data_IF_437201235353
#
_entry.id   IF_437201235353
#
_cell.length_a   1.000
_cell.length_b   1.000
_cell.length_c   1.000
_cell.angle_alpha   90.00
_cell.angle_beta   90.00
_cell.angle_gamma   90.00
#
_symmetry.space_group_name_H-M   'P 1'
#
loop_
_entity.id
_entity.type
_entity.pdbx_description
1 polymer ?
#
# COMPACT_ATOMS: atom_id res chain seq x y z
N UNK A 1 -38.92 -66.00 42.98
CA UNK A 1 -38.02 -65.93 44.34
C UNK A 1 -37.99 -64.55 44.26
N UNK A 2 -39.24 -64.12 45.59
CA UNK A 2 -39.03 -62.73 45.65
C UNK A 2 -38.04 -62.23 47.20
N UNK A 3 -37.62 -61.44 47.52
CA UNK A 3 -38.47 -59.95 47.41
C UNK A 3 -37.32 -58.80 48.69
N UNK A 4 -38.05 -57.68 48.57
CA UNK A 4 -37.33 -56.54 49.51
C UNK A 4 -35.98 -55.79 48.98
N UNK A 5 -36.96 -54.52 48.84
CA UNK A 5 -36.78 -53.00 49.95
C UNK A 5 -35.55 -52.08 49.75
N UNK A 6 -35.76 -50.96 50.25
CA UNK A 6 -35.64 -50.12 49.80
C UNK A 6 -34.47 -49.19 50.60
N UNK A 7 -33.55 -47.90 50.78
CA UNK A 7 -33.17 -47.60 51.14
C UNK A 7 -33.01 -46.00 50.63
N UNK A 8 -33.10 -44.97 51.31
CA UNK A 8 -33.02 -43.32 51.19
C UNK A 8 -32.61 -42.78 51.93
N UNK A 9 -31.41 -42.02 51.56
CA UNK A 9 -30.26 -41.19 52.63
C UNK A 9 -29.94 -40.27 51.86
N UNK A 10 -30.33 -38.78 51.36
CA UNK A 10 -29.73 -37.59 51.27
C UNK A 10 -29.08 -37.35 51.94
N UNK A 11 -27.88 -36.17 51.96
CA UNK A 11 -27.68 -35.30 52.12
C UNK A 11 -26.45 -35.35 51.99
N UNK A 12 -25.63 -34.37 51.38
CA UNK A 12 -24.10 -33.87 50.92
C UNK A 12 -23.50 -32.86 49.75
N UNK A 13 -24.29 -31.43 50.15
CA UNK A 13 -24.13 -30.46 49.64
C UNK A 13 -22.39 -30.68 49.41
N UNK A 14 -22.19 -30.39 47.84
CA UNK A 14 -20.87 -30.33 47.02
C UNK A 14 -21.24 -29.38 45.98
N UNK A 15 -21.71 -28.08 46.48
CA UNK A 15 -21.13 -26.85 46.07
C UNK A 15 -19.96 -26.72 46.06
N UNK A 16 -19.08 -27.37 44.76
CA UNK A 16 -17.95 -27.14 44.19
C UNK A 16 -17.85 -27.49 42.62
N UNK A 17 -18.24 -27.11 41.81
CA UNK A 17 -18.07 -26.78 40.81
C UNK A 17 -18.41 -25.58 39.84
N UNK A 18 -18.44 -24.22 40.73
CA UNK A 18 -18.31 -23.00 40.13
C UNK A 18 -17.03 -22.54 39.69
N UNK A 19 -16.03 -23.24 39.40
CA UNK A 19 -15.05 -22.93 38.83
C UNK A 19 -14.15 -23.56 37.60
N UNK A 20 -15.52 -24.07 36.80
CA UNK A 20 -14.51 -24.86 35.69
C UNK A 20 -14.74 -24.45 34.34
N UNK A 21 -15.74 -23.23 34.28
CA UNK A 21 -15.79 -23.07 32.71
C UNK A 21 -16.08 -21.41 32.83
N UNK A 22 -15.05 -20.69 33.04
CA UNK A 22 -14.58 -19.08 33.02
C UNK A 22 -13.57 -18.54 32.44
N UNK A 23 -12.87 -19.54 31.62
CA UNK A 23 -12.14 -19.01 30.16
C UNK A 23 -12.17 -19.40 29.35
N UNK A 24 -13.16 -18.40 28.64
CA UNK A 24 -13.78 -17.83 27.30
C UNK A 24 -12.29 -17.18 26.94
N UNK A 25 -11.41 -17.91 26.62
CA UNK A 25 -9.77 -17.17 26.47
C UNK A 25 -10.33 -15.73 25.55
N UNK A 26 -9.95 -15.08 26.10
CA UNK A 26 -10.42 -13.14 25.53
C UNK A 26 -9.29 -13.67 24.58
N UNK A 27 -9.70 -12.86 23.64
CA UNK A 27 -9.06 -12.54 22.20
C UNK A 27 -8.28 -10.97 22.48
N UNK A 28 -7.04 -11.40 22.38
CA UNK A 28 -6.31 -9.91 22.86
C UNK A 28 -6.85 -8.72 22.05
N UNK A 29 -7.17 -8.70 20.67
CA UNK A 29 -7.92 -7.56 20.06
C UNK A 29 -9.19 -6.93 20.55
N UNK A 30 -9.60 -7.69 21.85
CA UNK A 30 -10.88 -7.12 22.20
C UNK A 30 -10.47 -6.71 23.68
N UNK A 31 -9.25 -6.40 24.48
CA UNK A 31 -8.43 -5.50 25.06
C UNK A 31 -8.80 -4.56 24.22
N UNK A 32 -9.72 -3.45 25.49
CA UNK A 32 -9.73 -2.17 25.27
C UNK A 32 -8.62 -1.57 24.99
N UNK A 33 -7.67 -1.30 25.66
CA UNK A 33 -6.03 -0.82 25.35
C UNK A 33 -5.59 -0.81 23.73
N UNK A 34 -5.74 -2.42 23.45
CA UNK A 34 -5.04 -2.54 22.13
C UNK A 34 -6.24 -2.30 21.17
N UNK A 35 -7.51 -1.99 21.22
CA UNK A 35 -8.39 -1.33 20.30
C UNK A 35 -8.24 -0.25 20.38
N UNK A 36 -7.55 0.85 21.90
CA UNK A 36 -7.83 1.99 21.33
C UNK A 36 -6.50 2.65 20.46
N UNK A 37 -5.36 1.09 20.51
CA UNK A 37 -3.96 1.23 20.09
C UNK A 37 -4.44 1.63 18.49
N UNK A 38 -4.95 0.24 18.03
CA UNK A 38 -5.87 -0.04 16.95
C UNK A 38 -5.98 1.18 15.98
N UNK A 39 -7.28 1.40 16.47
CA UNK A 39 -8.10 2.73 16.50
C UNK A 39 -7.35 4.12 15.96
N UNK A 40 -6.45 4.50 17.20
CA UNK A 40 -5.04 5.50 16.87
C UNK A 40 -4.35 5.06 15.60
N UNK A 41 -3.84 3.41 15.69
CA UNK A 41 -3.09 3.66 13.93
C UNK A 41 -3.70 3.83 12.98
N UNK A 42 -4.60 3.30 12.54
CA UNK A 42 -5.81 3.14 11.50
C UNK A 42 -6.17 4.31 11.21
N UNK A 43 -6.75 5.24 12.31
CA UNK A 43 -7.38 6.93 12.07
C UNK A 43 -5.95 7.31 11.39
N UNK A 44 -4.83 7.44 12.38
CA UNK A 44 -3.53 7.98 11.61
C UNK A 44 -3.06 7.72 10.10
N UNK A 45 -3.18 6.15 9.93
CA UNK A 45 -2.62 5.94 8.25
C UNK A 45 -3.90 6.27 7.77
N UNK A 46 -5.34 6.24 7.79
CA UNK A 46 -5.48 7.36 6.86
C UNK A 46 -5.98 8.91 6.65
N UNK A 47 -5.46 9.29 7.92
CA UNK A 47 -5.21 10.94 7.97
C UNK A 47 -3.99 11.38 7.09
N UNK A 48 -3.16 10.37 6.99
CA UNK A 48 -1.76 10.55 6.37
C UNK A 48 -1.68 10.44 5.57
N UNK A 49 -2.82 9.23 4.85
CA UNK A 49 -2.53 8.84 3.55
C UNK A 49 -3.41 9.55 2.59
N UNK A 50 -4.12 9.70 3.01
CA UNK A 50 -5.41 10.97 2.61
C UNK A 50 -5.04 11.82 2.70
N UNK A 51 -4.54 12.90 3.35
CA UNK A 51 -4.18 14.43 2.85
C UNK A 51 -2.81 14.40 2.04
N UNK A 52 -1.65 12.92 2.29
CA UNK A 52 -0.37 12.74 1.29
C UNK A 52 -1.07 12.90 -0.33
N UNK A 53 -1.42 11.47 -0.37
CA UNK A 53 -1.58 11.12 -1.35
C UNK A 53 -2.63 12.17 -2.37
N UNK A 54 -3.72 12.73 -1.20
CA UNK A 54 -4.06 13.93 -2.45
C UNK A 54 -3.03 15.47 -3.05
N UNK A 55 -2.28 15.72 -2.12
CA UNK A 55 -1.50 16.69 -2.02
C UNK A 55 -0.47 16.16 -3.49
N UNK A 56 -0.10 15.02 -3.16
CA UNK A 56 0.39 14.52 -4.78
C UNK A 56 0.21 14.77 -5.98
N UNK A 57 -1.25 14.41 -5.71
CA UNK A 57 -2.33 14.03 -7.60
C UNK A 57 -2.39 16.29 -7.17
N UNK A 58 -2.73 16.87 -6.12
CA UNK A 58 -3.43 18.44 -6.90
C UNK A 58 -1.96 18.94 -7.00
N UNK A 59 -0.53 18.84 -6.61
CA UNK A 59 0.38 19.83 -7.18
C UNK A 59 0.48 18.85 -8.80
N UNK A 60 0.59 17.79 -9.09
CA UNK A 60 0.99 17.21 -10.44
C UNK A 60 0.04 18.04 -11.71
N UNK A 61 -1.48 17.96 -10.68
CA UNK A 61 -2.60 18.35 -11.61
C UNK A 61 -2.37 19.93 -11.60
N UNK A 62 -1.87 20.77 -10.89
CA UNK A 62 -1.87 22.03 -10.55
C UNK A 62 -0.65 22.88 -11.47
N UNK A 63 0.46 21.89 -11.70
CA UNK A 63 1.61 22.61 -11.75
C UNK A 63 2.30 22.19 -12.87
N UNK A 64 2.02 22.72 -14.27
CA UNK A 64 2.61 22.09 -15.65
C UNK A 64 3.99 21.47 -15.77
N UNK A 65 4.87 22.41 -14.72
CA UNK A 65 6.30 21.50 -14.50
C UNK A 65 6.32 20.42 -14.31
N UNK A 66 5.23 19.99 -13.36
CA UNK A 66 5.03 18.57 -12.65
C UNK A 66 4.43 17.58 -13.49
N UNK A 67 3.80 18.04 -14.86
CA UNK A 67 3.66 16.72 -15.51
C UNK A 67 4.10 16.38 -16.88
N UNK A 68 5.35 15.67 -15.88
CA UNK A 68 6.15 14.61 -16.45
C UNK A 68 5.75 13.01 -16.41
N UNK A 69 6.25 12.48 -17.06
CA UNK A 69 5.56 10.47 -17.01
C UNK A 69 5.68 10.27 -15.90
N UNK A 70 7.42 10.19 -15.18
CA UNK A 70 7.43 9.80 -13.94
C UNK A 70 6.60 10.18 -12.95
N UNK A 71 6.01 11.31 -12.96
CA UNK A 71 4.79 11.84 -12.04
C UNK A 71 3.58 11.54 -12.55
N UNK A 72 3.44 10.84 -13.93
CA UNK A 72 2.02 10.23 -13.75
C UNK A 72 2.07 8.85 -13.17
N UNK A 73 3.03 8.46 -13.19
CA UNK A 73 3.37 7.11 -12.61
C UNK A 73 3.03 7.54 -10.69
N UNK A 74 3.72 8.53 -10.47
CA UNK A 74 3.35 8.87 -9.14
C UNK A 74 1.88 9.26 -8.42
N UNK A 75 1.49 10.07 -9.66
CA UNK A 75 -0.27 10.12 -9.11
C UNK A 75 -1.03 8.85 -9.20
N UNK A 76 -0.87 7.71 -10.24
CA UNK A 76 -0.90 6.75 -10.10
C UNK A 76 -1.27 5.98 -8.92
N UNK A 77 0.32 5.70 -8.57
CA UNK A 77 0.36 5.16 -7.25
C UNK A 77 -0.66 5.74 -6.07
N UNK A 78 -0.50 7.45 -5.93
CA UNK A 78 -1.23 8.39 -5.06
C UNK A 78 -2.72 7.62 -4.72
N UNK A 79 -3.20 7.42 -6.61
CA UNK A 79 -4.61 7.34 -6.79
C UNK A 79 -4.87 5.93 -6.04
N UNK A 80 -4.29 4.47 -6.20
CA UNK A 80 -4.27 3.20 -5.48
C UNK A 80 -3.83 3.49 -4.10
N UNK A 81 -3.20 4.24 -3.42
CA UNK A 81 -2.89 4.57 -2.10
C UNK A 81 -4.40 5.31 -1.44
N UNK A 82 -5.28 5.84 -2.65
CA UNK A 82 -6.11 6.71 -1.53
C UNK A 82 -7.48 5.85 -1.67
N UNK A 83 -7.53 4.82 -2.70
CA UNK A 83 -8.54 3.55 -3.17
C UNK A 83 -8.36 2.97 -1.68
N UNK A 84 -7.47 2.24 -0.78
CA UNK A 84 -6.87 1.88 -0.04
C UNK A 84 -7.42 2.63 1.11
N UNK A 85 -7.10 3.73 1.54
CA UNK A 85 -7.19 4.26 2.57
C UNK A 85 -8.52 5.38 3.22
N UNK A 86 -9.48 5.09 1.65
CA UNK A 86 -10.47 5.67 1.64
C UNK A 86 -11.83 4.66 1.83
N UNK A 87 -11.33 3.29 1.28
CA UNK A 87 -12.29 2.42 0.66
C UNK A 87 -11.93 1.38 1.57
N UNK A 88 -10.54 0.92 1.86
CA UNK A 88 -10.50 -0.35 2.47
C UNK A 88 -10.16 -0.46 3.89
N UNK A 89 -9.33 0.30 4.59
CA UNK A 89 -8.91 0.52 6.02
C UNK A 89 -9.95 1.18 6.75
N UNK A 90 -10.85 1.93 6.75
CA UNK A 90 -12.34 2.06 7.10
C UNK A 90 -13.05 0.98 7.47
N UNK A 91 -13.12 0.22 6.82
CA UNK A 91 -14.31 -1.20 6.80
C UNK A 91 -13.19 -2.29 7.39
N UNK A 92 -12.27 -2.79 7.00
CA UNK A 92 -11.43 -3.38 7.64
C UNK A 92 -11.28 -3.04 9.52
N UNK A 93 -10.97 -1.78 9.77
CA UNK A 93 -10.81 -1.64 11.42
C UNK A 93 -12.08 -1.64 11.89
N UNK A 94 -13.23 -1.55 10.92
CA UNK A 94 -14.45 -1.92 12.22
C UNK A 94 -14.33 -3.17 12.31
N UNK A 95 -14.60 -3.82 10.87
CA UNK A 95 -14.61 -5.43 11.29
C UNK A 95 -13.65 -6.25 12.03
N UNK A 96 -12.63 -5.72 12.52
CA UNK A 96 -11.45 -5.83 13.19
C UNK A 96 -11.83 -5.67 14.67
N UNK A 97 -12.60 -4.86 14.83
CA UNK A 97 -13.43 -4.42 16.23
C UNK A 97 -14.35 -5.22 16.67
N UNK A 98 -15.16 -5.13 16.02
CA UNK A 98 -16.55 -5.86 15.87
C UNK A 98 -16.60 -7.18 16.12
N UNK A 99 -15.52 -7.88 15.05
CA UNK A 99 -15.34 -9.50 14.78
C UNK A 99 -17.32 -9.35 13.89
N UNK A 100 -17.44 -8.26 13.48
CA UNK A 100 -18.88 -8.79 12.52
C UNK A 100 -18.78 -7.71 11.55
N UNK A 101 -19.68 -8.22 10.19
CA UNK A 101 -19.45 -7.35 9.17
C UNK A 101 -20.90 -6.66 8.85
N UNK A 102 -20.91 -5.19 9.06
CA UNK A 102 -22.22 -4.90 9.02
C UNK A 102 -22.33 -4.10 7.58
N UNK A 103 -21.67 -3.91 6.71
CA UNK A 103 -21.75 -3.32 5.30
C UNK A 103 -22.23 -4.30 4.00
N UNK A 104 -22.76 -5.31 4.43
CA UNK A 104 -23.58 -5.95 3.44
C UNK A 104 -23.13 -6.78 2.11
N UNK A 105 -23.94 -7.26 1.20
CA UNK A 105 -22.74 -8.41 0.64
C UNK A 105 -22.07 -7.92 -0.69
N UNK A 106 -22.74 -6.33 -0.84
CA UNK A 106 -21.34 -5.42 -1.49
C UNK A 106 -19.88 -5.43 -1.01
N UNK A 107 -20.10 -4.89 0.04
CA UNK A 107 -18.68 -4.15 0.61
C UNK A 107 -17.72 -5.50 0.67
N UNK A 108 -18.64 -6.55 1.01
CA UNK A 108 -17.94 -7.89 1.49
C UNK A 108 -16.67 -7.97 0.20
N UNK A 109 -17.25 -8.17 -1.20
CA UNK A 109 -16.58 -8.83 -2.13
C UNK A 109 -15.81 -7.47 -2.85
N UNK A 110 -16.18 -6.34 -2.76
CA UNK A 110 -15.46 -5.26 -2.96
C UNK A 110 -14.41 -4.38 -2.19
N UNK A 111 -14.55 -4.72 -0.78
CA UNK A 111 -13.53 -4.10 0.04
C UNK A 111 -12.08 -5.05 -0.51
N UNK A 112 -12.15 -6.70 -0.22
CA UNK A 112 -10.66 -6.99 -0.10
C UNK A 112 -10.14 -7.23 -1.99
N UNK A 113 -11.42 -6.86 -3.00
CA UNK A 113 -10.75 -7.09 -4.05
C UNK A 113 -10.20 -5.32 -4.17
N UNK A 114 -10.69 -4.37 -3.68
CA UNK A 114 -10.10 -3.47 -4.03
C UNK A 114 -8.79 -3.17 -3.56
N UNK A 115 -8.59 -4.06 -2.01
CA UNK A 115 -7.27 -3.65 -1.70
C UNK A 115 -6.32 -4.89 -2.05
N UNK A 116 -6.62 -5.50 -3.17
CA UNK A 116 -5.69 -6.47 -3.84
C UNK A 116 -5.49 -5.58 -5.02
N UNK A 117 -6.55 -5.32 -5.54
CA UNK A 117 -6.29 -4.60 -6.85
C UNK A 117 -5.08 -3.06 -6.57
N UNK A 118 -5.54 -2.56 -5.65
CA UNK A 118 -4.50 -1.12 -5.18
C UNK A 118 -3.09 -2.09 -5.15
N UNK A 119 -2.60 -2.65 -4.78
CA UNK A 119 -1.69 -3.38 -4.11
C UNK A 119 -0.98 -3.94 -5.45
N UNK A 120 -2.08 -4.55 -6.53
CA UNK A 120 -1.25 -4.93 -8.00
C UNK A 120 -0.66 -3.16 -8.41
N UNK A 121 -1.60 -2.57 -8.69
CA UNK A 121 -1.34 -1.25 -9.35
C UNK A 121 -0.11 -0.74 -9.22
N UNK A 122 0.27 -0.51 -7.25
CA UNK A 122 1.52 -0.04 -6.82
C UNK A 122 2.60 -1.01 -7.39
N UNK A 123 2.59 -2.15 -7.06
CA UNK A 123 3.61 -3.00 -7.46
C UNK A 123 4.06 -2.52 -8.47
N UNK A 124 2.99 -2.75 -9.53
CA UNK A 124 3.35 -2.84 -11.33
C UNK A 124 3.54 -1.69 -11.16
N UNK A 125 3.53 -0.19 -10.57
CA UNK A 125 4.30 1.05 -10.85
C UNK A 125 5.23 1.40 -10.91
N UNK A 126 5.53 0.66 -9.74
CA UNK A 126 7.09 0.44 -9.04
C UNK A 126 8.12 -0.09 -10.31
N UNK A 127 7.14 -1.03 -10.84
CA UNK A 127 8.19 -1.75 -11.27
C UNK A 127 8.62 -0.39 -12.76
N UNK A 128 7.64 -0.53 -13.47
CA UNK A 128 7.51 0.60 -14.58
C UNK A 128 8.60 1.27 -13.83
N UNK A 129 8.65 2.32 -13.41
CA UNK A 129 9.59 3.34 -12.54
C UNK A 129 10.86 3.02 -12.75
N UNK A 130 10.56 1.90 -11.96
CA UNK A 130 12.17 1.07 -11.73
C UNK A 130 13.02 0.77 -13.09
N UNK A 131 11.91 0.35 -14.33
CA UNK A 131 12.81 0.08 -15.74
C UNK A 131 12.95 1.32 -16.01
N UNK A 132 12.11 2.21 -16.50
CA UNK A 132 12.24 3.78 -17.22
C UNK A 132 13.50 4.28 -16.46
N UNK A 133 13.76 4.55 -14.98
CA UNK A 133 15.14 4.80 -14.91
C UNK A 133 16.41 3.95 -15.27
N UNK A 134 16.25 2.31 -15.17
CA UNK A 134 16.64 1.94 -16.01
C UNK A 134 17.43 1.94 -17.10
N UNK A 135 16.63 1.79 -18.30
CA UNK A 135 16.32 2.40 -19.71
C UNK A 135 16.99 3.97 -19.56
N UNK A 136 16.89 5.09 -19.21
CA UNK A 136 17.22 6.38 -19.24
C UNK A 136 18.70 6.38 -18.46
N UNK A 137 19.19 5.78 -17.76
CA UNK A 137 21.00 5.79 -16.79
C UNK A 137 21.44 5.01 -17.36
N UNK A 138 21.33 3.89 -17.69
CA UNK A 138 22.48 2.58 -18.15
C UNK A 138 22.35 2.79 -19.97
N UNK A 139 21.12 2.87 -20.16
CA UNK A 139 21.31 3.27 -21.94
C UNK A 139 21.51 4.25 -22.85
N UNK A 140 21.66 5.07 -21.80
CA UNK A 140 21.06 6.83 -22.14
C UNK A 140 20.35 6.91 -23.02
N UNK A 141 19.24 6.04 -23.09
CA UNK A 141 17.95 6.34 -24.18
C UNK A 141 17.37 7.92 -24.50
N UNK A 142 17.29 8.64 -24.88
CA UNK A 142 16.87 10.13 -25.15
C UNK A 142 15.48 9.57 -25.71
N UNK A 143 15.05 8.47 -26.33
CA UNK A 143 13.81 8.02 -26.63
C UNK A 143 13.12 7.46 -25.12
N UNK A 144 12.65 8.75 -24.25
CA UNK A 144 11.73 8.65 -22.95
C UNK A 144 10.34 8.05 -23.73
N UNK A 145 9.88 7.22 -22.60
CA UNK A 145 8.34 7.10 -22.72
C UNK A 145 7.66 7.80 -22.97
N UNK A 146 6.59 8.15 -24.13
CA UNK A 146 5.57 8.80 -24.38
C UNK A 146 4.69 9.05 -23.53
N UNK A 147 4.27 10.62 -23.14
CA UNK A 147 2.73 10.31 -22.53
C UNK A 147 1.68 9.95 -23.00
N UNK A 148 1.04 9.78 -24.17
CA UNK A 148 0.45 8.38 -24.70
C UNK A 148 0.59 7.00 -24.54
N UNK A 149 1.85 6.84 -24.43
CA UNK A 149 2.59 5.30 -24.11
C UNK A 149 1.88 4.93 -21.92
N UNK A 150 2.41 5.97 -21.90
CA UNK A 150 2.25 6.14 -19.97
C UNK A 150 0.75 6.15 -19.36
N UNK A 151 -0.20 6.67 -20.38
CA UNK A 151 -0.88 6.40 -20.03
C UNK A 151 -1.95 5.04 -20.73
N UNK A 152 -1.33 4.62 -21.37
CA UNK A 152 -1.40 3.31 -21.78
C UNK A 152 -1.32 2.07 -21.33
N UNK A 153 0.05 2.20 -20.30
CA UNK A 153 0.42 1.55 -19.59
C UNK A 153 -0.04 1.22 -18.20
N UNK A 154 -0.48 2.28 -17.93
CA UNK A 154 -1.56 2.68 -16.79
C UNK A 154 -2.52 1.95 -17.19
N UNK A 155 -3.67 1.86 -18.06
CA UNK A 155 -4.81 1.16 -18.37
C UNK A 155 -4.27 -0.37 -18.49
N UNK A 156 -3.09 -0.45 -19.03
CA UNK A 156 -3.04 -2.19 -19.27
C UNK A 156 -2.94 -2.95 -17.09
N UNK A 157 -2.12 -1.83 -16.53
CA UNK A 157 -1.93 -2.28 -15.34
C UNK A 157 -2.74 -2.31 -14.21
N UNK A 158 -3.88 -1.43 -14.79
CA UNK A 158 -5.54 -1.60 -14.32
C UNK A 158 -5.94 -2.95 -14.29
N UNK A 159 -5.63 -3.24 -15.66
CA UNK A 159 -6.86 -4.03 -16.18
C UNK A 159 -6.04 -5.60 -15.70
N UNK A 160 -4.75 -5.68 -15.59
CA UNK A 160 -3.81 -7.13 -15.21
C UNK A 160 -4.01 -7.09 -13.59
N UNK A 161 -3.96 -6.00 -12.81
CA UNK A 161 -4.20 -6.36 -11.05
C UNK A 161 -5.93 -6.20 -11.49
N UNK A 162 -6.69 -5.99 -12.30
CA UNK A 162 -8.09 -6.20 -12.02
C UNK A 162 -8.55 -7.71 -12.26
N UNK A 163 -7.58 -8.31 -13.31
CA UNK A 163 -7.84 -9.97 -13.66
C UNK A 163 -6.95 -10.57 -12.32
N UNK A 164 -5.60 -10.13 -11.86
CA UNK A 164 -5.50 -11.07 -10.27
C UNK A 164 -6.28 -11.09 -9.86
N UNK A 165 -6.61 -9.78 -9.18
CA UNK A 165 -7.37 -9.51 -7.85
C UNK A 165 -8.76 -10.29 -7.94
N UNK A 166 -9.29 -10.59 -9.29
CA UNK A 166 -10.54 -11.06 -9.67
C UNK A 166 -11.12 -12.15 -8.85
N UNK A 167 -10.30 -13.29 -8.42
CA UNK A 167 -10.42 -14.55 -7.58
C UNK A 167 -11.21 -13.63 -6.41
N UNK A 168 -10.48 -12.57 -5.25
CA UNK A 168 -11.19 -12.25 -4.49
C UNK A 168 -12.46 -11.65 -4.19
N UNK A 169 -12.93 -11.21 -5.49
CA UNK A 169 -13.97 -10.62 -5.50
C UNK A 169 -15.16 -11.95 -5.74
N UNK A 170 -14.74 -13.03 -6.37
CA UNK A 170 -15.27 -13.91 -6.95
C UNK A 170 -15.75 -15.17 -5.34
N UNK A 171 -14.79 -16.05 -4.72
CA UNK A 171 -14.38 -17.11 -4.04
C UNK A 171 -13.97 -16.59 -2.40
N UNK A 172 -15.87 -15.18 -2.55
CA UNK A 172 -16.43 -14.59 -1.30
C UNK A 172 -17.69 -15.27 -0.69
N UNK A 173 -18.16 -14.89 0.42
CA UNK A 173 -19.10 -15.18 1.10
C UNK A 173 -19.61 -14.40 2.19
N UNK A 174 -20.97 -13.96 1.80
CA UNK A 174 -21.60 -13.12 2.75
C UNK A 174 -22.33 -13.93 3.44
N UNK A 175 -22.42 -14.69 4.72
CA UNK A 175 -23.10 -15.72 5.66
C UNK A 175 -23.60 -14.64 6.88
N UNK A 176 -24.73 -15.12 7.61
CA UNK A 176 -24.73 -15.35 9.28
C UNK A 176 -24.58 -16.63 9.59
N UNK A 177 -23.47 -16.21 11.00
CA UNK A 177 -23.71 -17.34 11.64
C UNK A 177 -24.09 -17.54 12.92
N UNK A 178 -24.30 -18.49 13.54
CA UNK A 178 -25.45 -18.75 14.62
C UNK A 178 -24.34 -19.14 15.67
N UNK A 179 -24.02 -18.16 16.57
CA UNK A 179 -22.83 -19.15 18.08
C UNK A 179 -23.63 -19.51 18.52
N UNK A 180 -24.33 -21.23 18.69
CA UNK A 180 -25.17 -21.60 19.49
C UNK A 180 -25.33 -21.31 20.95
N UNK A 181 -23.78 -21.29 21.37
CA UNK A 181 -23.31 -21.34 22.99
C UNK A 181 -24.15 -19.95 23.57
N UNK A 182 -24.20 -18.88 22.81
CA UNK A 182 -24.86 -17.50 23.45
C UNK A 182 -25.99 -16.94 22.60
N UNK A 183 -26.69 -17.99 21.44
CA UNK A 183 -27.55 -17.30 20.93
C UNK A 183 -27.95 -16.25 20.30
N UNK A 184 -26.48 -16.12 19.84
CA UNK A 184 -26.24 -15.06 18.44
C UNK A 184 -26.17 -15.16 17.33
N UNK A 185 -26.52 -14.61 16.66
CA UNK A 185 -26.58 -14.56 15.38
C UNK A 185 -25.95 -13.07 14.80
N UNK A 186 -24.50 -13.67 13.99
CA UNK A 186 -23.71 -12.88 13.41
C UNK A 186 -23.28 -12.79 11.54
N UNK A 187 -23.47 -11.79 11.10
CA UNK A 187 -22.78 -11.78 9.66
C UNK A 187 -21.51 -11.73 9.81
N UNK A 188 -20.67 -12.73 8.38
CA UNK A 188 -19.38 -12.43 8.88
C UNK A 188 -19.27 -12.54 7.21
N UNK A 189 -17.69 -12.19 6.98
CA UNK A 189 -17.41 -12.01 5.25
C UNK A 189 -15.98 -12.68 5.58
N UNK A 190 -16.33 -14.28 4.84
CA UNK A 190 -15.08 -14.88 4.51
C UNK A 190 -15.21 -15.58 3.26
N UNK A 191 -13.95 -15.66 3.23
CA UNK A 191 -13.56 -16.74 1.74
C UNK A 191 -14.11 -17.95 1.52
N UNK A 192 -14.52 -18.67 0.45
CA UNK A 192 -14.91 -19.38 -0.04
C UNK A 192 -14.92 -19.90 -0.95
N UNK A 193 -13.41 -20.99 -1.33
CA UNK A 193 -12.87 -21.43 -2.18
C UNK A 193 -13.69 -23.19 -2.86
N UNK A 194 -13.50 -23.21 -3.94
CA UNK A 194 -14.45 -24.31 -4.20
C UNK A 194 -13.90 -25.68 -4.18
N UNK A 195 -12.78 -25.73 -3.73
CA UNK A 195 -12.51 -27.16 -2.92
C UNK A 195 -12.96 -27.47 -1.86
N UNK A 196 -13.58 -26.86 -1.11
CA UNK A 196 -13.62 -26.68 0.49
C UNK A 196 -12.63 -27.38 1.37
N UNK A 197 -11.46 -26.98 0.58
CA UNK A 197 -10.43 -27.25 1.29
C UNK A 197 -9.39 -26.26 1.16
N UNK A 198 -8.28 -26.39 2.12
CA UNK A 198 -7.60 -24.83 2.06
C UNK A 198 -6.40 -24.79 1.06
N UNK A 199 -6.65 -25.76 -0.02
CA UNK A 199 -5.60 -26.01 -1.34
C UNK A 199 -5.62 -24.91 -1.90
N UNK A 200 -7.07 -24.56 -2.85
CA UNK A 200 -7.39 -23.40 -4.01
C UNK A 200 -6.79 -22.28 -2.95
N UNK A 201 -7.32 -21.56 -1.84
CA UNK A 201 -6.64 -20.55 -0.75
C UNK A 201 -5.04 -20.24 -1.06
N UNK A 202 -3.91 -21.63 -0.63
CA UNK A 202 -2.82 -22.09 -0.92
C UNK A 202 -2.39 -21.25 -1.91
N UNK A 203 -2.56 -21.92 -3.12
CA UNK A 203 -2.33 -21.72 -4.54
C UNK A 203 -2.05 -20.47 -4.68
N UNK A 204 -3.80 -19.84 -4.76
CA UNK A 204 -4.01 -18.28 -4.81
C UNK A 204 -2.70 -17.37 -4.21
N UNK A 205 -2.66 -17.91 -2.51
CA UNK A 205 -2.03 -16.92 -1.70
C UNK A 205 -0.16 -16.93 -2.56
N UNK A 206 0.13 -18.21 -2.46
CA UNK A 206 1.68 -18.52 -3.37
C UNK A 206 1.56 -17.40 -4.27
N UNK A 207 0.70 -18.02 -5.49
CA UNK A 207 0.73 -16.78 -6.37
C UNK A 207 0.70 -15.63 -6.48
N UNK A 208 0.28 -15.10 -5.32
CA UNK A 208 0.07 -13.94 -5.03
C UNK A 208 1.41 -13.09 -4.54
N UNK A 209 2.18 -13.91 -3.85
CA UNK A 209 2.99 -14.07 -3.12
C UNK A 209 4.30 -13.53 -4.28
N UNK A 210 4.10 -15.20 -5.57
CA UNK A 210 5.48 -15.04 -6.28
C UNK A 210 4.99 -13.54 -7.48
N UNK A 211 3.90 -13.68 -8.12
CA UNK A 211 2.98 -12.37 -9.00
C UNK A 211 3.78 -11.14 -8.32
N UNK A 212 3.04 -11.00 -6.95
CA UNK A 212 2.38 -9.67 -6.60
C UNK A 212 3.87 -9.01 -6.08
N UNK A 213 4.59 -10.01 -5.41
CA UNK A 213 6.07 -9.98 -4.65
C UNK A 213 7.14 -10.15 -4.83
N UNK A 214 7.35 -11.39 -4.75
CA UNK A 214 9.07 -12.03 -5.47
C UNK A 214 9.22 -11.42 -6.80
N UNK A 215 8.51 -11.66 -7.63
CA UNK A 215 8.90 -11.43 -9.15
C UNK A 215 9.22 -10.36 -9.40
N UNK A 216 8.11 -8.85 -9.20
CA UNK A 216 8.43 -7.56 -9.21
C UNK A 216 9.48 -6.97 -8.30
N UNK A 217 9.44 -7.57 -7.42
CA UNK A 217 10.87 -6.96 -6.56
C UNK A 217 12.02 -7.76 -7.12
N UNK A 218 12.22 -8.95 -7.75
CA UNK A 218 13.47 -9.33 -8.33
C UNK A 218 13.84 -8.51 -9.41
N UNK A 219 12.15 -8.31 -10.78
CA UNK A 219 12.75 -6.80 -11.62
C UNK A 219 13.19 -5.80 -11.16
N UNK A 220 12.81 -5.31 -9.68
CA UNK A 220 13.34 -4.27 -9.29
C UNK A 220 14.77 -4.16 -8.89
N UNK A 221 14.88 -4.81 -8.35
CA UNK A 221 15.98 -5.37 -7.25
C UNK A 221 17.23 -5.39 -8.66
N UNK A 222 17.32 -6.09 -9.56
CA UNK A 222 17.94 -6.05 -10.94
C UNK A 222 17.92 -4.62 -11.45
N UNK A 223 17.02 -4.11 -11.67
CA UNK A 223 17.36 -2.83 -12.42
C UNK A 223 18.05 -1.63 -11.97
N UNK A 224 17.68 -1.61 -9.99
CA UNK A 224 18.98 -0.64 -9.75
C UNK A 224 20.38 -1.45 -8.78
N UNK A 225 20.15 -2.54 -8.95
CA UNK A 225 21.62 -3.26 -8.94
C UNK A 225 22.35 -2.59 -10.15
N UNK A 226 21.79 -2.67 -11.49
CA UNK A 226 22.76 -2.30 -12.66
C UNK A 226 22.43 -0.37 -12.93
N UNK A 227 21.54 -0.14 -12.20
CA UNK A 227 21.92 1.52 -12.30
C UNK A 227 22.95 2.13 -11.23
N UNK A 228 23.17 0.79 -10.36
CA UNK A 228 24.14 1.49 -8.63
C UNK A 228 25.50 1.11 -9.72
N UNK A 229 25.50 -0.14 -10.23
CA UNK A 229 26.79 -0.49 -10.80
C UNK A 229 27.54 1.31 -11.80
N UNK A 230 26.33 1.03 -12.99
CA UNK A 230 26.62 2.24 -14.02
C UNK A 230 27.21 3.32 -13.24
N UNK A 231 26.50 3.88 -12.40
CA UNK A 231 26.84 5.21 -12.01
C UNK A 231 27.78 5.35 -10.97
N UNK A 232 28.46 3.75 -10.02
CA UNK A 232 29.88 3.88 -9.70
C UNK A 232 30.90 3.93 -10.49
N UNK A 233 30.74 3.08 -11.72
CA UNK A 233 31.56 3.00 -12.82
C UNK A 233 31.69 3.96 -13.85
N UNK A 234 30.89 5.53 -13.84
CA UNK A 234 31.20 6.53 -14.68
C UNK A 234 31.51 7.64 -13.16
N UNK A 235 32.05 7.77 -12.56
CA UNK A 235 32.48 8.68 -11.29
C UNK A 235 33.64 8.81 -12.03
N UNK A 236 34.04 9.11 -13.00
CA UNK A 236 34.64 10.19 -13.54
C UNK A 236 35.40 11.03 -12.33
N UNK A 237 36.71 11.68 -12.18
CA UNK A 237 36.91 12.52 -11.08
C UNK A 237 36.28 14.39 -11.12
N UNK A 238 36.39 14.74 -12.24
CA UNK A 238 36.83 15.65 -13.20
C UNK A 238 35.42 16.47 -13.62
N UNK A 239 34.02 16.18 -13.80
CA UNK A 239 32.92 17.12 -13.55
C UNK A 239 31.80 16.50 -12.90
N UNK A 240 31.79 17.29 -11.73
CA UNK A 240 30.48 17.02 -10.96
C UNK A 240 29.21 17.73 -11.88
N UNK A 241 28.96 16.80 -12.51
CA UNK A 241 27.97 17.65 -13.58
C UNK A 241 26.21 17.77 -12.39
N UNK A 242 25.58 19.00 -12.32
CA UNK A 242 24.68 18.99 -11.66
C UNK A 242 23.33 17.69 -12.06
N UNK A 243 23.40 18.18 -13.12
CA UNK A 243 22.33 16.70 -13.72
C UNK A 243 22.48 15.60 -13.03
N UNK A 244 23.88 14.56 -13.22
CA UNK A 244 24.60 14.19 -12.18
C UNK A 244 23.50 13.65 -10.95
N UNK A 245 23.71 14.93 -10.18
CA UNK A 245 23.92 14.60 -9.02
C UNK A 245 22.17 14.75 -8.74
N UNK A 246 21.36 15.20 -9.40
CA UNK A 246 20.04 15.67 -9.71
C UNK A 246 19.40 13.72 -10.01
N UNK A 247 19.95 13.25 -10.91
CA UNK A 247 19.47 11.61 -11.33
C UNK A 247 19.98 10.91 -9.99
N UNK A 248 20.71 10.83 -9.19
CA UNK A 248 21.56 10.18 -8.67
C UNK A 248 20.25 10.66 -7.09
N UNK A 249 20.05 11.62 -6.66
CA UNK A 249 18.86 12.00 -5.68
C UNK A 249 17.37 11.43 -6.14
N UNK A 250 17.09 11.28 -7.11
CA UNK A 250 16.15 10.90 -7.51
C UNK A 250 15.99 9.34 -7.52
N UNK A 251 16.52 8.89 -7.82
CA UNK A 251 16.90 7.14 -7.93
C UNK A 251 17.12 6.78 -6.46
N UNK A 252 17.92 7.37 -5.05
CA UNK A 252 17.91 7.15 -4.14
C UNK A 252 16.15 7.34 -3.64
N UNK A 253 15.77 8.12 -4.18
CA UNK A 253 14.46 8.45 -3.32
C UNK A 253 13.70 7.02 -3.71
N UNK A 254 13.64 6.97 -5.25
CA UNK A 254 12.89 5.82 -5.72
C UNK A 254 13.61 4.45 -4.84
N UNK A 255 14.12 4.49 -4.91
CA UNK A 255 15.00 3.20 -4.28
C UNK A 255 14.69 3.06 -2.44
N UNK A 256 14.52 4.03 -1.83
CA UNK A 256 14.03 4.21 -0.30
C UNK A 256 12.02 3.70 -0.55
N UNK A 257 11.54 4.44 -1.63
CA UNK A 257 10.36 3.75 -1.73
C UNK A 257 9.86 2.96 -2.23
N UNK A 258 10.57 1.71 -2.83
CA UNK A 258 10.81 0.80 -2.86
C UNK A 258 10.87 -0.60 -1.34
N UNK A 259 12.28 -0.48 -1.06
CA UNK A 259 12.53 -0.70 0.24
C UNK A 259 11.77 -0.76 1.04
N UNK A 260 11.19 0.14 1.23
CA UNK A 260 9.53 0.71 2.84
C UNK A 260 8.19 -0.17 1.97
N UNK A 261 8.41 -0.13 0.98
CA UNK A 261 7.10 -1.29 0.36
C UNK A 261 7.72 -2.55 0.40
N UNK A 262 8.65 -3.13 0.32
CA UNK A 262 8.81 -4.12 0.79
C UNK A 262 9.13 -4.81 1.93
N UNK A 263 9.62 -3.70 2.75
CA UNK A 263 9.87 -4.17 4.33
C UNK A 263 8.68 -4.08 5.02
N UNK A 264 7.26 -3.51 4.71
CA UNK A 264 6.25 -3.31 5.31
C UNK A 264 5.32 -4.40 4.40
N UNK A 265 5.67 -4.56 3.31
CA UNK A 265 4.50 -6.41 3.29
C UNK A 265 5.31 -7.44 3.25
N UNK A 266 6.27 -7.61 3.56
CA UNK A 266 6.76 -9.19 3.79
C UNK A 266 6.57 -9.43 4.76
N UNK A 267 5.65 -9.05 6.12
CA UNK A 267 6.00 -9.67 7.22
C UNK A 267 4.40 -10.56 6.94
N UNK A 268 3.23 -9.31 6.41
CA UNK A 268 1.85 -9.44 6.21
C UNK A 268 1.99 -10.69 4.81
N UNK A 269 2.67 -11.12 4.21
CA UNK A 269 2.63 -11.87 3.07
C UNK A 269 3.08 -13.54 3.59
N UNK A 270 4.32 -13.00 4.28
CA UNK A 270 4.67 -14.51 5.09
C UNK A 270 3.40 -15.16 6.08
N UNK A 271 3.21 -14.24 6.96
CA UNK A 271 2.01 -14.64 8.12
C UNK A 271 0.46 -14.81 6.96
N UNK A 272 0.18 -14.40 6.28
CA UNK A 272 -0.72 -14.83 5.34
C UNK A 272 -0.68 -16.42 4.77
N UNK A 273 0.47 -16.39 3.97
CA UNK A 273 0.80 -18.10 4.12
C UNK A 273 0.76 -19.00 4.59
N UNK A 274 1.21 -18.55 5.95
CA UNK A 274 1.70 -19.48 7.04
C UNK A 274 0.28 -19.75 7.86
N UNK A 275 -0.86 -18.62 7.81
CA UNK A 275 -2.40 -19.10 8.06
C UNK A 275 -2.70 -19.95 6.80
N UNK A 276 -2.74 -19.57 5.64
CA UNK A 276 -3.18 -20.85 4.56
C UNK A 276 -2.76 -21.68 4.32
N UNK A 277 -1.02 -22.20 4.84
CA UNK A 277 -0.89 -23.61 5.37
C UNK A 277 -1.25 -24.18 6.57
N UNK A 278 -2.14 -23.63 7.73
CA UNK A 278 -2.85 -24.15 8.48
C UNK A 278 -1.27 -24.26 9.53
N UNK A 279 -0.22 -23.46 9.58
CA UNK A 279 1.04 -23.41 10.43
C UNK A 279 0.89 -22.69 11.90
N UNK A 280 -0.50 -21.14 11.84
CA UNK A 280 -0.45 -20.63 13.24
C UNK A 280 -1.79 -20.65 13.48
N UNK A 281 -2.99 -21.34 13.13
CA UNK A 281 -4.03 -21.16 13.88
C UNK A 281 -4.01 -22.12 15.36
N UNK A 282 -3.13 -22.64 16.02
CA UNK A 282 -2.95 -23.44 16.80
C UNK A 282 -2.41 -22.25 18.05
N UNK A 283 -2.03 -20.88 17.31
CA UNK A 283 -1.41 -19.81 18.25
C UNK A 283 -3.09 -18.79 18.50
N UNK A 284 -3.04 -18.40 20.14
CA UNK A 284 -4.41 -18.00 20.20
C UNK A 284 -4.55 -16.57 19.61
N UNK A 285 -3.30 -15.77 19.52
CA UNK A 285 -3.00 -14.70 18.92
C UNK A 285 -2.53 -14.03 18.16
N UNK A 286 -3.51 -15.02 16.97
CA UNK A 286 -2.88 -15.74 15.67
C UNK A 286 -3.41 -13.92 14.73
N UNK A 287 -4.82 -13.44 15.13
CA UNK A 287 -5.82 -12.16 14.55
C UNK A 287 -5.20 -10.77 15.14
N UNK A 288 -4.24 -11.13 16.25
CA UNK A 288 -3.80 -9.92 16.43
C UNK A 288 -2.48 -9.90 16.08
N UNK A 289 -1.93 -10.86 15.65
CA UNK A 289 -0.97 -10.99 14.98
C UNK A 289 -0.82 -10.27 13.35
N UNK A 290 -2.31 -10.83 12.66
CA UNK A 290 -2.77 -10.52 11.63
C UNK A 290 -2.48 -8.78 11.55
N UNK A 291 -3.10 -8.29 12.44
CA UNK A 291 -3.66 -7.15 12.48
C UNK A 291 -2.74 -5.88 12.60
N UNK A 292 -1.62 -6.72 13.46
CA UNK A 292 -0.22 -5.58 13.12
C UNK A 292 0.30 -5.67 11.95
N UNK A 293 0.51 -6.91 11.27
CA UNK A 293 1.15 -6.72 10.00
C UNK A 293 0.50 -6.38 9.04
N UNK A 294 -0.69 -6.65 8.92
CA UNK A 294 -2.03 -5.22 8.07
C UNK A 294 -1.58 -4.50 8.31
N UNK A 295 -1.49 -3.64 9.52
CA UNK A 295 -1.25 -2.16 9.94
C UNK A 295 0.22 -1.61 9.14
N UNK A 296 1.44 -2.94 9.79
CA UNK A 296 2.56 -2.12 9.04
C UNK A 296 2.73 -2.32 7.91
N UNK A 297 1.55 -3.40 6.44
CA UNK A 297 1.88 -3.15 5.46
C UNK A 297 1.10 -1.81 5.13
N UNK A 298 -0.46 -1.52 5.54
CA UNK A 298 -0.65 -0.08 5.13
C UNK A 298 0.11 1.08 5.81
N UNK A 299 0.81 0.86 6.12
CA UNK A 299 1.94 2.07 6.25
C UNK A 299 2.38 2.23 4.97
N UNK A 300 2.82 1.56 3.98
CA UNK A 300 2.75 1.88 2.80
C UNK A 300 2.31 3.07 2.22
N UNK A 301 1.07 3.10 2.84
CA UNK A 301 0.34 4.04 1.79
C UNK A 301 0.64 5.64 2.23
N UNK A 302 1.21 6.00 3.45
CA UNK A 302 0.99 7.04 3.71
C UNK A 302 2.53 7.58 3.89
N UNK A 303 3.69 6.64 3.80
CA UNK A 303 5.05 7.26 3.57
C UNK A 303 5.65 7.03 2.30
N UNK A 304 4.56 6.80 1.07
CA UNK A 304 5.36 7.90 -0.13
C UNK A 304 4.80 8.82 -0.61
N UNK A 305 3.74 10.00 0.03
CA UNK A 305 4.03 11.16 0.12
C UNK A 305 5.62 12.18 1.14
N UNK A 306 5.68 11.30 2.06
CA UNK A 306 6.50 11.95 3.23
C UNK A 306 7.69 11.41 2.11
N UNK A 307 8.31 10.68 1.78
CA UNK A 307 9.26 10.49 0.69
C UNK A 307 9.90 11.48 -0.21
N UNK A 308 8.45 11.34 -0.77
CA UNK A 308 8.45 12.71 -1.77
C UNK A 308 8.63 14.25 -1.47
N UNK A 309 8.17 14.77 -0.01
CA UNK A 309 8.36 15.90 0.65
C UNK A 309 9.49 15.94 0.93
N UNK A 310 10.25 14.66 1.70
CA UNK A 310 11.61 14.93 2.28
C UNK A 310 12.83 14.88 1.65
N UNK A 311 12.56 14.49 0.48
CA UNK A 311 13.77 14.04 -0.64
C UNK A 311 13.34 14.53 -2.42
N UNK A 312 12.21 15.27 -2.55
CA UNK A 312 12.13 15.85 -3.80
C UNK A 312 11.90 17.44 -3.26
N UNK A 313 13.06 17.91 -4.34
CA UNK A 313 13.05 19.58 -3.22
C UNK A 313 11.30 20.15 -4.18
N UNK A 314 10.92 19.58 -5.46
CA UNK A 314 9.27 19.99 -6.31
C UNK A 314 8.79 19.78 -5.15
N UNK A 315 8.64 18.57 -4.97
CA UNK A 315 7.32 18.03 -4.28
C UNK A 315 7.25 19.29 -2.97
N UNK A 316 8.74 19.30 -1.72
CA UNK A 316 8.62 20.24 -0.84
C UNK A 316 7.87 21.63 -0.87
N UNK A 317 8.65 22.10 -2.23
CA UNK A 317 8.08 23.31 -2.53
C UNK A 317 6.22 23.99 -2.66
N UNK A 318 6.15 22.73 -3.23
CA UNK A 318 4.73 22.55 -3.71
C UNK A 318 3.77 22.12 -2.11
N UNK A 319 4.31 21.43 -1.09
CA UNK A 319 3.76 21.28 -0.27
C UNK A 319 3.88 22.59 0.94
N UNK A 320 5.11 22.96 1.03
CA UNK A 320 4.82 23.96 1.69
C UNK A 320 4.15 25.56 0.88
N UNK A 321 3.80 25.54 0.08
CA UNK A 321 3.27 26.44 -0.77
C UNK A 321 1.71 26.08 -0.47
N UNK A 322 1.44 24.97 -0.79
CA UNK A 322 0.17 24.59 -0.16
C UNK A 322 -0.29 25.10 1.08
N UNK A 323 0.25 24.57 2.22
CA UNK A 323 0.70 25.21 3.46
C UNK A 323 0.71 26.82 3.65
N UNK A 324 1.32 26.97 3.19
CA UNK A 324 1.16 28.78 3.36
C UNK A 324 -0.17 29.15 2.34
N UNK A 325 -0.71 28.55 1.81
CA UNK A 325 -1.54 29.25 1.08
C UNK A 325 -1.20 30.31 0.20
N UNK A 326 0.21 30.05 -0.21
CA UNK A 326 0.49 31.21 -1.38
C UNK A 326 0.11 30.78 -2.97
N UNK A 327 -0.29 31.86 -3.69
CA UNK A 327 -0.59 31.83 -4.80
C UNK A 327 0.30 31.95 -6.19
N UNK A 328 1.61 32.42 -5.41
CA UNK A 328 2.49 32.50 -6.66
C UNK A 328 3.86 32.07 -6.44
N UNK A 329 4.25 31.63 -7.95
CA UNK A 329 5.80 30.53 -7.67
C UNK A 329 6.77 31.42 -7.61
N UNK A 330 7.35 30.92 -6.30
CA UNK A 330 9.09 31.38 -6.78
C UNK A 330 9.16 30.88 -7.24
N UNK A 331 9.68 31.11 -8.52
CA UNK A 331 10.23 30.38 -9.72
C UNK A 331 10.58 29.07 -9.42
N UNK A 332 10.14 28.20 -9.67
CA UNK A 332 10.70 26.72 -10.21
C UNK A 332 11.78 26.99 -11.03
N UNK A 333 12.85 27.35 -10.51
CA UNK A 333 13.63 27.37 -11.54
C UNK A 333 14.25 26.25 -12.40
N UNK A 334 13.69 26.90 -13.68
CA UNK A 334 14.62 25.57 -14.66
C UNK A 334 15.76 26.44 -14.65
N UNK A 335 17.14 26.37 -13.63
CA UNK A 335 18.41 26.65 -13.97
C UNK A 335 18.83 25.86 -15.62
N UNK A 336 19.09 26.87 -16.15
CA UNK A 336 19.40 26.51 -17.76
C UNK A 336 19.03 27.24 -18.65
N UNK A 337 19.05 28.41 -18.89
CA UNK A 337 19.12 28.94 -20.18
C UNK A 337 20.09 30.20 -20.12
N UNK A 338 21.29 29.72 -20.96
CA UNK A 338 22.29 30.54 -21.22
C UNK A 338 21.75 31.86 -21.46
N UNK A 339 22.15 32.59 -20.95
CA UNK A 339 22.20 34.24 -20.90
C UNK A 339 22.78 34.23 -22.51
N UNK A 340 22.66 34.19 -23.61
CA UNK A 340 22.93 34.89 -24.71
C UNK A 340 23.04 36.16 -24.97
N UNK A 341 23.92 36.86 -25.30
CA UNK A 341 24.16 38.10 -25.60
C UNK A 341 23.39 38.22 -27.16
N UNK A 342 22.76 39.50 -26.96
CA UNK A 342 22.08 39.97 -28.07
C UNK A 342 22.62 41.76 -28.35
N UNK A 343 23.34 41.73 -29.43
CA UNK A 343 24.09 42.82 -29.57
C UNK A 343 22.96 44.07 -30.08
N UNK A 344 22.66 45.38 -29.49
CA UNK A 344 22.06 46.52 -29.77
C UNK A 344 22.49 47.28 -30.76
N UNK A 345 22.24 46.76 -32.22
CA UNK A 345 22.56 47.64 -33.37
C UNK A 345 21.44 48.77 -33.40
N UNK A 346 22.37 50.57 -32.62
CA UNK A 346 21.96 51.80 -32.34
C UNK A 346 22.05 52.25 -33.77
N UNK A 347 20.86 52.48 -35.06
CA UNK A 347 21.26 53.56 -35.87
C UNK A 347 20.03 54.40 -35.54
N UNK A 348 20.60 55.65 -35.38
CA UNK A 348 20.03 56.93 -35.61
C UNK A 348 20.38 57.71 -36.39
N UNK A 349 19.78 57.78 -37.71
CA UNK A 349 20.10 59.25 -38.82
C UNK A 349 18.99 60.30 -38.26
N UNK A 350 19.85 61.50 -38.00
CA UNK A 350 19.15 62.28 -38.91
C UNK A 350 20.47 63.70 -39.01
N UNK A 351 20.38 64.14 -40.09
CA UNK A 351 21.25 65.03 -41.24
C UNK A 351 21.13 66.30 -40.95
N UNK A 352 22.54 67.05 -41.37
CA UNK A 352 22.54 68.48 -41.72
C UNK A 352 23.27 69.78 -41.10
N UNK A 353 23.83 69.95 -41.64
CA UNK A 353 24.80 71.34 -41.90
C UNK A 353 26.12 71.08 -41.09
#
# INVERSE_FOLDING_TARGET
>A
TGPSGPDNEGKGTNTQDLSGSRSVMMDSTKILGVQVVLIAAYSLIILLGFIGNSLVIYIIVKYKTMRTVTNFFIANLALADLMVDTLCLPFTLVYTLLDEWKFGAVLCHLVPYAQALSVHVSTLTLTVIALDRYRCIVFHLDSRISKKLSFTIIAIMWLAAAVLAGPLAIFREYRYEEIPSINLKMAVCSEKWPSGNNRDATIYSLSMLLLQYVFPLAIICYAYTRIWFKLKNHVSPTSRNENQCRRRKTTKMLVMVVVVFAVCWLPFHIFQLAIDLDLVLIFHEYKLLYTVFHVGAMCSTFVNPLLYGWMNKNYRNGFLMFFRCQNKPESIHTEGSVRGRSDGTSTSGTEAD
#
